data_IF_941284463928
#
_entry.id   IF_941284463928
#
_cell.length_a   1.000
_cell.length_b   1.000
_cell.length_c   1.000
_cell.angle_alpha   90.00
_cell.angle_beta   90.00
_cell.angle_gamma   90.00
#
_symmetry.space_group_name_H-M   'P 1'
#
loop_
_entity.id
_entity.type
_entity.pdbx_description
1 polymer ?
#
# COMPACT_ATOMS: atom_id res chain seq x y z
N UNK A 1 -68.07 30.06 36.65
CA UNK A 1 -67.25 30.81 35.78
C UNK A 1 -65.53 29.25 36.65
N UNK A 2 -65.82 28.62 35.16
CA UNK A 2 -64.79 27.60 35.54
C UNK A 2 -63.46 27.91 35.04
N UNK A 3 -62.47 28.07 35.71
CA UNK A 3 -60.91 28.34 35.23
C UNK A 3 -60.59 26.83 34.85
N UNK A 4 -60.18 26.21 33.26
CA UNK A 4 -59.67 25.04 33.04
C UNK A 4 -57.94 25.41 32.74
N UNK A 5 -57.27 24.32 33.34
CA UNK A 5 -56.04 24.61 33.85
C UNK A 5 -55.25 23.80 32.75
N UNK A 6 -54.51 24.24 31.99
CA UNK A 6 -53.92 23.69 30.66
C UNK A 6 -52.48 23.32 31.33
N UNK A 7 -52.29 21.79 31.49
CA UNK A 7 -50.97 21.76 31.79
C UNK A 7 -50.26 21.34 30.59
N UNK A 8 -48.93 21.69 30.41
CA UNK A 8 -47.81 22.37 29.31
C UNK A 8 -46.98 20.90 29.50
N UNK A 9 -47.22 19.58 28.60
CA UNK A 9 -46.33 18.50 28.65
C UNK A 9 -44.64 18.93 28.07
N UNK A 10 -44.13 19.05 28.86
CA UNK A 10 -42.50 19.04 28.14
C UNK A 10 -42.06 18.01 28.14
N UNK A 11 -42.13 17.57 26.70
CA UNK A 11 -41.14 16.59 26.13
C UNK A 11 -39.61 16.59 26.06
N UNK A 12 -38.38 16.16 26.68
CA UNK A 12 -37.26 16.59 26.50
C UNK A 12 -37.03 15.44 25.20
N UNK A 13 -36.41 16.44 24.51
CA UNK A 13 -35.62 16.01 22.77
C UNK A 13 -34.66 15.70 23.32
N UNK A 14 -34.35 14.16 23.38
CA UNK A 14 -32.74 13.32 23.72
C UNK A 14 -31.91 14.18 22.63
N UNK A 15 -31.07 14.93 21.99
CA UNK A 15 -29.84 14.96 20.91
C UNK A 15 -29.18 13.55 21.25
N UNK A 16 -29.58 12.70 20.21
CA UNK A 16 -28.08 11.99 19.97
C UNK A 16 -26.83 12.32 19.49
N UNK A 17 -26.06 12.98 19.40
CA UNK A 17 -24.94 13.34 19.18
C UNK A 17 -24.54 12.35 18.31
N UNK A 18 -24.81 12.24 17.30
CA UNK A 18 -24.06 11.18 16.00
C UNK A 18 -22.78 11.77 15.72
N UNK A 19 -21.53 11.43 16.49
CA UNK A 19 -20.36 11.12 16.10
C UNK A 19 -20.01 10.65 14.91
N UNK A 20 -19.19 11.49 14.04
CA UNK A 20 -18.84 11.21 12.82
C UNK A 20 -17.44 10.41 12.95
N UNK A 21 -17.97 9.34 13.57
CA UNK A 21 -17.07 7.97 13.75
C UNK A 21 -16.26 7.94 12.38
N UNK A 22 -14.92 7.57 12.46
CA UNK A 22 -14.20 6.52 11.55
C UNK A 22 -14.66 5.36 10.73
N UNK A 23 -15.15 5.16 9.50
CA UNK A 23 -15.62 3.75 9.16
C UNK A 23 -15.32 2.76 9.90
N UNK A 24 -16.96 2.42 10.10
CA UNK A 24 -16.72 1.03 11.30
C UNK A 24 -16.39 0.00 10.11
N UNK A 25 -15.32 -0.34 10.34
CA UNK A 25 -14.76 -2.25 9.70
C UNK A 25 -15.26 -2.82 9.63
N UNK A 26 -15.46 -4.03 8.89
CA UNK A 26 -16.12 -4.90 8.52
C UNK A 26 -15.73 -6.25 9.00
N UNK A 27 -16.50 -6.73 9.65
CA UNK A 27 -16.12 -8.36 10.21
C UNK A 27 -15.64 -9.11 9.09
N UNK A 28 -14.23 -9.75 8.96
CA UNK A 28 -13.85 -10.65 7.64
C UNK A 28 -14.39 -11.76 8.26
N UNK A 29 -15.96 -12.76 7.58
CA UNK A 29 -16.55 -13.57 7.77
C UNK A 29 -16.02 -15.03 6.81
N UNK A 30 -15.12 -14.75 6.82
CA UNK A 30 -14.68 -15.94 5.53
C UNK A 30 -14.83 -17.44 6.68
N UNK A 31 -15.07 -18.51 5.98
CA UNK A 31 -14.71 -20.00 6.71
C UNK A 31 -13.63 -20.62 6.26
N UNK A 32 -12.71 -19.97 6.69
CA UNK A 32 -11.20 -20.38 6.24
C UNK A 32 -10.99 -21.66 7.49
N UNK A 33 -10.47 -22.50 7.23
CA UNK A 33 -9.69 -23.66 8.17
C UNK A 33 -8.44 -23.63 8.04
N UNK A 34 -7.40 -24.02 9.04
CA UNK A 34 -6.28 -23.73 9.20
C UNK A 34 -5.45 -24.78 8.00
N UNK A 35 -4.13 -24.25 7.36
CA UNK A 35 -3.81 -25.07 6.77
C UNK A 35 -2.03 -25.41 7.12
N UNK A 36 -0.68 -24.56 6.25
CA UNK A 36 0.32 -24.97 6.89
C UNK A 36 0.41 -23.36 8.01
N UNK A 37 -0.63 -22.75 7.76
CA UNK A 37 -0.76 -21.47 8.98
C UNK A 37 -1.90 -21.39 9.65
N UNK A 38 -1.62 -21.14 11.45
CA UNK A 38 -2.94 -21.29 11.70
C UNK A 38 -2.85 -22.40 12.94
N UNK A 39 -2.39 -23.78 12.38
CA UNK A 39 -2.40 -24.87 13.04
C UNK A 39 -2.57 -24.42 14.49
N UNK A 40 -3.35 -25.46 15.12
CA UNK A 40 -3.61 -25.25 17.01
C UNK A 40 -4.17 -23.78 16.91
N UNK A 41 -4.86 -23.06 16.11
CA UNK A 41 -5.57 -21.74 16.56
C UNK A 41 -4.97 -21.00 17.83
N UNK A 42 -3.17 -20.61 17.46
CA UNK A 42 -2.38 -20.15 18.40
C UNK A 42 -3.21 -18.43 18.74
N UNK A 43 -4.28 -18.07 17.80
CA UNK A 43 -4.49 -16.30 17.86
C UNK A 43 -6.01 -17.02 18.52
N UNK A 44 -6.27 -17.85 19.12
CA UNK A 44 -8.01 -18.14 19.59
C UNK A 44 -8.45 -17.14 20.63
N UNK A 45 -9.29 -16.05 20.77
CA UNK A 45 -9.82 -15.23 21.55
C UNK A 45 -8.89 -14.04 21.07
N UNK A 46 -8.26 -13.85 20.35
CA UNK A 46 -7.83 -12.62 19.80
C UNK A 46 -8.95 -11.85 18.95
N UNK A 47 -8.65 -10.59 18.89
CA UNK A 47 -9.67 -9.67 18.26
C UNK A 47 -8.71 -8.88 17.76
N UNK A 48 -8.43 -8.56 16.56
CA UNK A 48 -7.74 -8.08 15.63
C UNK A 48 -8.04 -7.22 14.50
N UNK A 49 -7.47 -6.24 14.60
CA UNK A 49 -7.95 -5.07 13.25
C UNK A 49 -6.86 -5.27 12.61
N UNK A 50 -7.16 -5.45 11.23
CA UNK A 50 -6.24 -4.86 10.07
C UNK A 50 -6.52 -4.03 9.26
N UNK A 51 -5.43 -3.38 8.70
CA UNK A 51 -5.36 -1.87 7.55
C UNK A 51 -4.29 -2.58 6.68
N UNK A 52 -4.89 -1.17 5.51
CA UNK A 52 -3.90 -0.99 3.96
C UNK A 52 -4.29 0.12 3.60
N UNK A 53 -3.05 0.39 2.94
CA UNK A 53 -3.19 1.34 1.96
C UNK A 53 -4.19 0.87 0.84
N UNK A 54 -4.89 1.96 0.12
CA UNK A 54 -6.10 2.12 -0.83
C UNK A 54 -5.75 1.37 -2.28
N UNK A 55 -4.33 1.18 -3.01
CA UNK A 55 -3.89 0.44 -4.41
C UNK A 55 -4.10 -1.18 -4.16
N UNK A 56 -4.47 -1.70 -5.28
CA UNK A 56 -4.54 -3.10 -5.44
C UNK A 56 -3.52 -3.92 -4.66
N UNK A 57 -2.10 -3.59 -4.69
CA UNK A 57 -1.21 -4.99 -4.31
C UNK A 57 -1.45 -4.65 -2.43
N UNK A 58 -1.87 -3.60 -2.44
CA UNK A 58 -2.09 -3.21 -0.50
C UNK A 58 -3.19 -4.28 -0.21
N UNK A 59 -4.43 -3.77 -0.68
CA UNK A 59 -5.88 -4.37 -0.77
C UNK A 59 -5.85 -5.88 -0.55
N UNK A 60 -5.03 -6.70 -1.38
CA UNK A 60 -4.40 -8.11 -1.55
C UNK A 60 -3.57 -8.58 -0.41
N UNK A 61 -2.70 -7.58 0.51
CA UNK A 61 -1.98 -7.91 1.21
C UNK A 61 -2.73 -7.62 2.34
N UNK A 62 -3.73 -6.84 2.57
CA UNK A 62 -4.48 -6.31 3.73
C UNK A 62 -5.29 -7.92 4.08
N UNK A 63 -5.92 -8.20 2.70
CA UNK A 63 -6.60 -9.90 2.85
C UNK A 63 -5.73 -10.80 3.28
N UNK A 64 -4.76 -10.87 2.91
CA UNK A 64 -4.24 -11.93 3.14
C UNK A 64 -3.42 -12.22 4.64
N UNK A 65 -3.02 -11.02 5.13
CA UNK A 65 -2.85 -10.62 6.55
C UNK A 65 -4.09 -11.05 7.19
N UNK A 66 -5.11 -10.79 7.13
CA UNK A 66 -6.46 -10.78 7.38
C UNK A 66 -6.90 -12.17 7.59
N UNK A 67 -6.63 -13.09 6.58
CA UNK A 67 -7.09 -14.42 6.19
C UNK A 67 -6.35 -15.55 7.31
N UNK A 68 -4.59 -14.86 7.25
CA UNK A 68 -3.89 -15.69 8.58
C UNK A 68 -4.01 -15.52 9.79
N UNK A 69 -4.81 -14.62 10.22
CA UNK A 69 -5.50 -14.19 11.56
C UNK A 69 -6.56 -15.21 11.43
N UNK A 70 -7.24 -14.96 10.76
CA UNK A 70 -8.28 -15.60 10.86
C UNK A 70 -8.32 -17.55 10.71
N UNK A 71 -7.07 -18.00 10.11
CA UNK A 71 -7.24 -19.54 10.30
C UNK A 71 -6.14 -19.55 11.74
N UNK A 72 -5.71 -18.65 11.81
CA UNK A 72 -5.11 -19.08 13.55
C UNK A 72 -6.05 -18.84 14.26
N UNK A 73 -7.40 -18.15 14.45
CA UNK A 73 -8.48 -18.66 15.22
C UNK A 73 -8.62 -16.91 15.89
N UNK A 74 -8.55 -16.17 15.20
CA UNK A 74 -8.69 -14.92 15.65
C UNK A 74 -10.33 -14.16 15.01
N UNK A 75 -10.32 -13.17 15.68
CA UNK A 75 -11.38 -12.31 15.24
C UNK A 75 -11.18 -11.30 14.74
N UNK A 76 -10.91 -11.01 12.97
CA UNK A 76 -10.22 -10.23 12.53
C UNK A 76 -11.27 -8.70 12.22
N UNK A 77 -11.42 -7.62 12.30
CA UNK A 77 -12.16 -6.54 11.47
C UNK A 77 -11.30 -5.65 10.55
N UNK A 78 -11.88 -5.66 9.75
CA UNK A 78 -11.44 -5.19 8.13
C UNK A 78 -11.46 -3.59 8.06
N UNK A 79 -10.61 -3.14 7.95
CA UNK A 79 -10.34 -1.49 8.07
C UNK A 79 -9.13 -0.99 6.60
N UNK A 80 -8.98 -2.52 5.90
CA UNK A 80 -8.01 -1.81 4.55
C UNK A 80 -8.31 -0.75 4.16
N UNK A 81 -7.64 0.14 3.07
CA UNK A 81 -8.36 0.75 1.80
C UNK A 81 -8.08 2.14 2.02
N UNK A 82 -7.58 2.35 3.20
CA UNK A 82 -7.45 4.24 3.93
C UNK A 82 -6.33 4.41 2.73
N UNK A 83 -6.89 5.96 2.45
CA UNK A 83 -6.10 6.87 1.25
C UNK A 83 -4.89 7.13 1.98
N UNK A 84 -3.79 7.48 1.31
CA UNK A 84 -2.39 7.50 1.59
C UNK A 84 -2.00 6.76 2.88
N UNK A 85 -0.81 7.34 2.86
CA UNK A 85 0.65 6.31 3.59
C UNK A 85 0.60 6.77 5.17
N UNK A 86 0.47 8.26 5.57
CA UNK A 86 0.69 8.76 6.72
C UNK A 86 -0.66 8.00 7.63
N UNK A 87 -1.80 8.38 6.84
CA UNK A 87 -3.10 7.84 7.68
C UNK A 87 -3.38 6.23 8.11
N UNK A 88 -2.90 5.31 6.83
CA UNK A 88 -2.80 3.78 7.54
C UNK A 88 -1.49 3.80 8.40
N UNK A 89 -0.36 4.36 8.15
CA UNK A 89 0.42 4.11 9.39
C UNK A 89 0.12 4.54 10.91
N UNK A 90 -0.38 5.77 10.86
CA UNK A 90 -1.02 6.13 12.00
C UNK A 90 -1.90 5.69 13.02
N UNK A 91 -3.01 4.98 12.05
CA UNK A 91 -3.35 4.23 12.95
C UNK A 91 -2.83 3.00 13.31
N UNK A 92 -1.77 2.27 12.96
CA UNK A 92 -1.15 1.16 13.56
C UNK A 92 -0.74 1.63 14.61
N UNK A 93 0.45 2.90 14.60
CA UNK A 93 0.83 3.53 15.62
C UNK A 93 -0.29 3.85 16.80
N UNK A 94 -1.15 5.04 17.09
CA UNK A 94 -1.90 4.80 17.75
C UNK A 94 -2.31 3.59 18.38
N UNK A 95 -2.54 2.11 17.95
CA UNK A 95 -3.67 0.91 18.22
C UNK A 95 -4.64 0.99 17.88
N UNK A 96 -5.17 1.85 17.12
CA UNK A 96 -6.43 2.22 16.38
C UNK A 96 -6.66 0.78 14.94
N UNK A 97 -5.82 0.35 14.98
CA UNK A 97 -5.47 -1.01 14.21
C UNK A 97 -4.06 -2.01 14.71
N UNK A 98 -4.37 -2.75 14.34
CA UNK A 98 -2.85 -4.01 14.95
C UNK A 98 -1.82 -3.81 14.34
N UNK A 99 -2.27 -4.07 12.66
CA UNK A 99 -0.91 -5.02 11.73
C UNK A 99 -1.48 -4.15 10.64
N UNK A 100 -0.80 -4.03 9.63
CA UNK A 100 -0.48 -3.57 7.99
C UNK A 100 0.42 -4.26 7.60
N UNK A 101 1.01 -4.75 6.14
CA UNK A 101 2.00 -4.50 5.33
C UNK A 101 2.25 -3.43 5.27
N UNK A 102 3.66 -3.12 5.18
CA UNK A 102 4.15 -1.93 4.62
C UNK A 102 5.44 -1.83 4.28
N UNK A 103 5.69 -0.54 3.69
CA UNK A 103 7.40 -0.80 3.04
C UNK A 103 8.10 -0.52 3.53
N UNK A 104 9.42 -0.85 3.56
CA UNK A 104 10.34 -0.01 4.17
C UNK A 104 11.30 1.24 3.58
N UNK A 105 11.23 1.13 2.22
CA UNK A 105 11.57 2.23 1.35
C UNK A 105 10.54 3.50 1.57
N UNK A 106 9.02 3.52 2.13
CA UNK A 106 8.31 4.41 2.28
C UNK A 106 8.42 4.79 3.81
N UNK A 107 8.73 3.80 5.09
CA UNK A 107 9.32 4.00 6.10
C UNK A 107 10.38 4.76 6.30
N UNK A 108 11.07 4.52 5.91
CA UNK A 108 12.45 5.48 5.76
C UNK A 108 12.78 6.69 5.51
N UNK A 109 11.97 6.39 4.02
CA UNK A 109 12.13 8.26 3.35
C UNK A 109 11.08 9.17 4.21
N UNK A 110 10.00 8.61 4.11
CA UNK A 110 8.40 9.50 4.68
C UNK A 110 8.40 9.71 6.37
N UNK A 111 8.35 8.65 6.45
CA UNK A 111 8.21 8.61 8.07
C UNK A 111 9.08 8.82 9.03
N UNK A 112 10.42 8.02 8.64
CA UNK A 112 11.65 8.48 9.82
C UNK A 112 12.60 9.67 8.87
N UNK A 113 11.68 10.34 7.85
CA UNK A 113 12.54 11.68 7.33
C UNK A 113 14.02 11.61 6.93
N UNK A 114 14.45 10.24 6.49
CA UNK A 114 15.96 10.05 5.72
C UNK A 114 16.07 10.49 4.35
N UNK A 115 17.11 10.99 3.95
CA UNK A 115 17.10 11.44 2.79
C UNK A 115 17.49 10.80 1.70
N UNK A 116 18.76 9.57 2.14
CA UNK A 116 19.39 8.75 1.36
C UNK A 116 19.00 6.76 1.99
N UNK A 117 18.63 6.55 0.39
CA UNK A 117 18.34 5.07 0.40
C UNK A 117 19.35 4.22 1.04
N UNK A 118 19.08 2.92 1.80
CA UNK A 118 19.90 2.34 2.08
C UNK A 118 19.85 1.34 1.03
N UNK A 119 21.17 1.21 0.20
CA UNK A 119 21.15 0.16 -0.86
C UNK A 119 21.13 -1.33 -0.58
N UNK A 120 21.35 -1.65 0.24
CA UNK A 120 21.07 -3.32 1.13
C UNK A 120 19.62 -3.19 1.69
N UNK A 121 19.06 -4.15 1.27
CA UNK A 121 17.12 -4.54 1.74
C UNK A 121 17.53 -5.04 2.97
N UNK A 122 17.94 -5.72 3.28
CA UNK A 122 18.33 -5.99 4.82
C UNK A 122 18.67 -5.00 5.48
N UNK A 123 19.71 -4.61 5.28
CA UNK A 123 20.23 -3.14 6.42
C UNK A 123 18.69 -1.92 6.22
N UNK A 124 17.96 -1.66 5.36
CA UNK A 124 17.22 -1.01 5.01
C UNK A 124 16.13 -1.39 6.41
N UNK A 125 15.59 -2.81 6.17
CA UNK A 125 14.68 -3.04 6.83
C UNK A 125 15.15 -3.00 8.74
N UNK A 126 16.38 -3.13 9.05
CA UNK A 126 16.97 -3.19 9.75
C UNK A 126 17.11 -1.40 10.94
N UNK A 127 17.43 -1.07 10.05
CA UNK A 127 17.37 0.59 9.94
C UNK A 127 15.93 0.98 10.44
N UNK A 128 15.24 0.87 9.30
CA UNK A 128 13.32 0.84 9.72
C UNK A 128 12.77 0.47 11.02
N UNK A 129 13.51 -0.88 11.33
CA UNK A 129 12.60 -2.05 12.47
C UNK A 129 13.45 -0.95 13.49
N UNK A 130 14.74 -0.71 14.23
CA UNK A 130 15.26 0.14 15.14
C UNK A 130 14.92 0.92 15.78
N UNK A 131 14.46 2.22 14.67
CA UNK A 131 14.01 3.45 14.58
C UNK A 131 12.86 3.29 14.95
N UNK A 132 11.26 2.36 14.51
CA UNK A 132 10.05 2.67 14.73
C UNK A 132 9.86 1.43 15.78
N UNK A 133 10.81 1.10 16.61
CA UNK A 133 10.68 0.44 18.29
C UNK A 133 9.94 1.61 19.33
N UNK A 134 10.79 2.71 19.09
CA UNK A 134 10.72 3.65 19.84
C UNK A 134 9.43 4.81 19.33
N UNK A 135 8.75 4.38 18.29
CA UNK A 135 7.37 4.98 17.59
C UNK A 135 5.99 3.87 18.03
N UNK A 136 6.78 2.44 19.05
CA UNK A 136 5.33 1.28 19.29
C UNK A 136 5.35 0.75 17.90
N UNK A 137 5.78 1.02 17.07
CA UNK A 137 5.95 -0.42 16.09
C UNK A 137 7.39 -1.29 16.13
N UNK A 138 6.33 -2.56 16.04
CA UNK A 138 7.76 -3.54 15.40
C UNK A 138 7.76 -4.36 14.01
N UNK A 139 8.71 -4.21 13.02
CA UNK A 139 8.56 -4.23 11.81
C UNK A 139 8.88 -6.10 12.41
N UNK A 140 8.23 -6.88 11.55
CA UNK A 140 8.67 -8.11 11.17
C UNK A 140 9.57 -8.68 9.84
N UNK A 141 9.88 -9.53 9.82
CA UNK A 141 10.96 -9.42 8.89
C UNK A 141 10.86 -9.62 7.09
N UNK A 142 11.12 -9.25 6.19
CA UNK A 142 10.65 -8.54 4.89
C UNK A 142 10.38 -9.53 4.05
N UNK A 143 9.87 -9.39 2.99
CA UNK A 143 9.77 -10.59 1.92
C UNK A 143 10.73 -9.73 1.06
N UNK A 144 10.67 -10.82 -0.17
CA UNK A 144 12.02 -10.54 -1.50
C UNK A 144 10.93 -9.53 -2.24
N UNK A 145 9.32 -9.52 -2.04
CA UNK A 145 8.87 -8.26 -3.19
C UNK A 145 9.26 -6.60 -2.50
N UNK A 146 9.83 -6.38 -3.85
CA UNK A 146 10.17 -4.92 -3.78
C UNK A 146 9.41 -4.59 -5.06
N UNK A 147 8.48 -3.30 -4.38
CA UNK A 147 7.58 -2.85 -5.20
C UNK A 147 7.97 -1.21 -5.68
N UNK A 148 9.33 -0.68 -6.34
CA UNK A 148 9.58 -0.06 -6.41
C UNK A 148 9.16 1.03 -7.61
N UNK A 149 9.35 2.12 -7.31
CA UNK A 149 8.37 3.09 -8.50
C UNK A 149 9.46 3.20 -9.89
N UNK A 150 8.54 3.42 -11.08
CA UNK A 150 9.82 4.01 -12.52
C UNK A 150 8.57 4.80 -13.15
N UNK A 151 9.31 5.36 -14.00
CA UNK A 151 8.13 6.02 -15.01
C UNK A 151 8.31 4.95 -16.38
N UNK A 152 6.51 4.71 -17.08
CA UNK A 152 5.95 4.55 -17.72
C UNK A 152 5.61 4.75 -18.92
N UNK A 153 5.97 4.18 -20.29
CA UNK A 153 5.16 4.92 -21.57
C UNK A 153 4.82 3.98 -22.59
N UNK A 154 3.50 4.58 -23.49
CA UNK A 154 3.54 3.45 -24.24
C UNK A 154 4.08 3.53 -25.37
N UNK A 155 4.02 2.43 -26.54
CA UNK A 155 5.07 1.93 -27.56
C UNK A 155 5.35 2.72 -28.73
N UNK A 156 4.10 3.93 -28.52
CA UNK A 156 3.90 5.20 -29.88
C UNK A 156 5.67 6.21 -29.09
N UNK A 157 4.78 6.60 -28.26
CA UNK A 157 6.32 7.47 -27.44
C UNK A 157 7.69 6.99 -27.42
N UNK A 158 7.44 5.54 -26.68
CA UNK A 158 9.20 4.56 -26.62
C UNK A 158 9.93 4.67 -28.11
N UNK A 159 8.82 4.23 -28.78
CA UNK A 159 9.67 4.37 -30.35
C UNK A 159 9.83 5.78 -31.13
N UNK A 160 9.01 6.96 -30.63
CA UNK A 160 9.33 8.50 -31.02
C UNK A 160 10.73 9.25 -30.01
N UNK A 161 10.43 8.77 -28.58
CA UNK A 161 11.45 9.01 -27.60
C UNK A 161 12.86 8.32 -27.82
N UNK A 162 12.93 7.08 -27.87
CA UNK A 162 13.48 5.78 -27.16
C UNK A 162 14.18 5.79 -25.97
N UNK A 163 13.42 6.80 -24.93
CA UNK A 163 14.06 6.58 -23.56
C UNK A 163 14.02 5.09 -22.93
N UNK A 164 15.02 4.88 -22.13
CA UNK A 164 15.10 3.55 -21.60
C UNK A 164 15.39 3.80 -20.17
N UNK A 165 16.04 4.65 -19.32
CA UNK A 165 16.33 4.98 -18.31
C UNK A 165 16.08 6.28 -18.08
N UNK A 166 15.80 6.44 -16.68
CA UNK A 166 15.47 8.20 -16.21
C UNK A 166 16.17 9.02 -16.56
N UNK A 167 18.02 8.65 -16.93
CA UNK A 167 19.01 9.41 -17.47
C UNK A 167 18.57 10.40 -18.70
N UNK A 168 17.83 9.24 -19.59
CA UNK A 168 17.52 9.64 -20.72
C UNK A 168 16.39 10.45 -20.70
N UNK A 169 14.97 10.57 -19.58
CA UNK A 169 14.07 11.04 -19.65
C UNK A 169 14.47 12.35 -19.62
N UNK A 170 15.24 12.55 -18.34
CA UNK A 170 16.13 13.92 -18.29
C UNK A 170 16.52 14.93 -19.19
N UNK A 171 17.54 13.88 -20.17
CA UNK A 171 17.91 14.18 -21.33
C UNK A 171 17.04 15.04 -21.90
N UNK A 172 15.78 14.26 -22.76
CA UNK A 172 14.40 15.00 -22.98
C UNK A 172 14.22 15.79 -22.42
N UNK A 173 13.54 16.03 -21.35
CA UNK A 173 13.41 17.55 -20.27
C UNK A 173 14.08 18.19 -20.40
N UNK A 174 15.51 18.05 -20.56
CA UNK A 174 16.38 19.43 -20.95
C UNK A 174 16.04 19.84 -22.52
N UNK A 175 16.57 19.05 -23.11
CA UNK A 175 16.32 19.38 -24.75
C UNK A 175 15.13 20.06 -25.54
N UNK A 176 13.93 19.34 -25.01
CA UNK A 176 12.46 19.81 -25.01
C UNK A 176 11.49 19.48 -24.28
N UNK A 177 11.47 20.26 -23.10
CA UNK A 177 10.53 20.30 -22.12
C UNK A 177 8.98 19.65 -22.25
N UNK A 178 8.95 20.55 -23.43
CA UNK A 178 7.52 19.93 -24.25
C UNK A 178 6.80 18.69 -24.21
N UNK A 179 8.13 17.80 -24.34
CA UNK A 179 7.59 16.40 -24.54
C UNK A 179 7.90 15.60 -23.50
N UNK A 180 7.98 16.01 -22.33
CA UNK A 180 7.72 15.11 -21.10
C UNK A 180 6.55 15.82 -20.46
N UNK A 181 5.48 15.14 -20.47
CA UNK A 181 4.60 15.23 -19.69
C UNK A 181 4.09 13.88 -18.59
N UNK A 182 3.88 14.08 -17.40
CA UNK A 182 3.48 13.41 -16.16
C UNK A 182 1.90 12.81 -15.87
N UNK A 183 2.15 11.71 -15.57
CA UNK A 183 0.34 11.25 -14.83
C UNK A 183 0.90 10.66 -13.65
N UNK A 184 0.90 11.11 -12.81
CA UNK A 184 1.39 11.15 -11.24
C UNK A 184 0.15 11.24 -10.21
N UNK A 185 0.79 10.21 -9.43
CA UNK A 185 -0.51 9.69 -8.44
C UNK A 185 0.36 11.32 -6.79
N UNK A 186 -0.62 11.80 -5.95
CA UNK A 186 -0.42 12.65 -5.28
C UNK A 186 0.74 12.52 -4.27
N UNK A 187 0.85 11.67 -3.44
CA UNK A 187 2.22 11.34 -3.21
C UNK A 187 3.52 11.09 -3.59
N UNK A 188 3.25 10.57 -4.80
CA UNK A 188 4.51 10.70 -5.45
C UNK A 188 4.73 12.21 -5.91
N UNK A 189 4.00 12.62 -6.00
CA UNK A 189 3.99 14.34 -6.65
C UNK A 189 5.06 15.35 -5.34
N UNK A 190 4.22 15.13 -4.18
CA UNK A 190 4.86 15.65 -3.09
C UNK A 190 6.00 15.24 -2.71
N UNK A 191 6.29 13.76 -2.36
CA UNK A 191 7.85 12.98 -1.44
C UNK A 191 9.10 13.17 -1.91
N UNK A 192 9.71 13.51 -0.72
CA UNK A 192 11.13 13.56 -1.46
C UNK A 192 11.78 12.39 -2.11
N UNK A 193 11.15 11.23 -1.98
CA UNK A 193 11.28 9.83 -2.88
C UNK A 193 10.60 9.68 -3.94
N UNK A 194 9.86 10.82 -3.93
CA UNK A 194 9.17 11.02 -5.48
C UNK A 194 9.37 12.15 -6.40
N UNK A 195 8.60 12.45 -7.25
CA UNK A 195 9.22 13.32 -8.32
C UNK A 195 9.94 14.56 -7.69
N UNK A 196 9.99 14.73 -6.86
CA UNK A 196 10.78 16.30 -6.20
C UNK A 196 12.02 15.92 -6.10
N UNK A 197 12.40 14.63 -5.35
CA UNK A 197 13.77 14.12 -5.39
C UNK A 197 14.28 13.28 -6.91
N UNK A 198 13.19 12.81 -7.56
CA UNK A 198 13.70 12.55 -8.33
C UNK A 198 14.07 13.10 -9.68
N UNK A 199 13.77 15.08 -10.14
CA UNK A 199 14.02 16.17 -10.32
C UNK A 199 15.34 15.74 -9.99
N UNK A 200 15.24 16.31 -8.77
CA UNK A 200 16.78 16.59 -8.36
C UNK A 200 18.13 15.48 -8.63
N UNK A 201 17.95 14.43 -7.99
CA UNK A 201 18.73 13.07 -8.22
C UNK A 201 19.35 13.26 -9.84
N UNK A 202 18.10 13.43 -10.88
CA UNK A 202 18.15 13.25 -12.28
C UNK A 202 18.78 14.99 -12.46
N UNK A 203 18.87 15.65 -12.27
CA UNK A 203 18.81 17.25 -12.47
C UNK A 203 17.83 17.55 -13.89
N UNK A 204 17.29 17.14 -14.04
CA UNK A 204 15.87 17.42 -14.57
C UNK A 204 14.87 18.47 -14.18
N UNK A 205 13.50 19.41 -14.32
CA UNK A 205 12.65 20.27 -14.26
C UNK A 205 11.74 19.65 -14.90
N UNK A 206 10.43 19.37 -14.89
CA UNK A 206 9.42 18.80 -15.43
C UNK A 206 8.43 20.03 -15.24
N UNK A 207 7.83 21.19 -15.86
CA UNK A 207 6.89 22.45 -15.58
C UNK A 207 5.88 21.81 -14.81
N UNK A 208 5.01 22.82 -14.25
CA UNK A 208 3.95 22.26 -13.09
C UNK A 208 2.48 22.18 -14.33
N UNK A 209 2.63 22.86 -15.46
CA UNK A 209 1.74 22.69 -16.39
C UNK A 209 1.54 20.96 -17.02
N UNK A 210 3.19 20.68 -16.77
CA UNK A 210 2.99 19.43 -17.74
C UNK A 210 3.28 18.21 -16.83
N UNK A 211 3.01 18.18 -15.74
CA UNK A 211 2.19 17.41 -14.24
C UNK A 211 1.23 17.44 -14.29
N UNK A 212 0.31 16.61 -14.06
CA UNK A 212 -1.59 16.10 -14.01
C UNK A 212 -1.29 14.74 -12.72
N UNK A 213 -2.02 15.39 -11.60
CA UNK A 213 -2.13 14.43 -10.41
C UNK A 213 -3.42 13.79 -11.07
N UNK A 214 -3.48 12.33 -10.35
CA UNK A 214 -4.17 11.45 -10.58
C UNK A 214 -4.61 10.47 -9.82
N UNK A 215 -5.71 9.56 -9.64
CA UNK A 215 -5.20 8.47 -8.96
C UNK A 215 -4.49 7.04 -9.65
N UNK A 216 -3.52 6.50 -8.98
CA UNK A 216 -2.89 5.20 -9.52
C UNK A 216 -3.00 4.34 -10.56
N UNK A 217 -4.51 4.23 -10.21
CA UNK A 217 -5.64 3.20 -11.33
C UNK A 217 -5.54 4.21 -12.66
N UNK A 218 -5.66 5.17 -13.04
CA UNK A 218 -6.00 6.01 -14.03
C UNK A 218 -5.02 6.27 -14.60
N UNK A 219 -3.73 6.22 -14.28
CA UNK A 219 -2.52 7.32 -14.74
C UNK A 219 -1.89 5.47 -16.12
N UNK A 220 -2.15 4.24 -15.74
CA UNK A 220 -1.49 3.56 -16.45
C UNK A 220 -2.85 3.66 -17.87
N UNK A 221 -4.23 3.68 -17.58
CA UNK A 221 -4.73 4.34 -18.56
C UNK A 221 -4.52 5.33 -19.63
N UNK A 222 -4.08 6.41 -19.06
CA UNK A 222 -3.53 7.17 -19.36
C UNK A 222 -2.72 7.56 -20.30
N UNK A 223 -1.57 6.93 -19.49
CA UNK A 223 -0.27 6.55 -20.64
C UNK A 223 -0.63 5.77 -21.44
N UNK A 224 -1.24 4.63 -21.57
CA UNK A 224 -1.93 3.74 -22.44
C UNK A 224 -2.30 5.15 -23.83
N UNK A 225 -2.86 5.46 -23.53
CA UNK A 225 -3.54 6.44 -24.76
C UNK A 225 -2.83 7.74 -25.32
N UNK A 226 -1.70 7.90 -24.40
CA UNK A 226 -1.24 9.16 -24.92
C UNK A 226 -1.16 10.11 -23.79
N UNK A 227 -2.16 10.04 -23.30
CA UNK A 227 -2.70 11.67 -22.72
C UNK A 227 -1.67 12.25 -21.59
N UNK A 228 -0.80 10.95 -21.31
CA UNK A 228 1.06 11.89 -20.74
C UNK A 228 2.08 11.37 -21.25
N UNK A 229 2.68 12.02 -21.61
CA UNK A 229 4.16 10.73 -22.23
C UNK A 229 4.17 10.01 -21.15
N UNK A 230 5.04 9.95 -20.15
CA UNK A 230 5.31 9.14 -19.20
C UNK A 230 4.39 9.34 -18.31
N UNK A 231 3.58 8.02 -17.02
CA UNK A 231 3.53 7.77 -15.79
C UNK A 231 4.18 7.07 -14.91
N UNK A 232 4.23 7.81 -13.62
CA UNK A 232 4.62 6.56 -12.55
C UNK A 232 3.75 5.74 -12.31
N UNK A 233 4.85 4.40 -11.97
CA UNK A 233 4.03 3.29 -12.02
C UNK A 233 4.78 2.36 -11.62
N UNK A 234 3.80 1.69 -10.37
CA UNK A 234 4.64 0.05 -9.39
C UNK A 234 5.12 -0.65 -10.16
N UNK A 235 6.72 -1.16 -10.06
CA UNK A 235 7.14 -2.19 -11.40
C UNK A 235 6.47 -3.40 -10.71
N UNK A 236 5.52 -3.73 -9.96
CA UNK A 236 4.97 -5.08 -9.98
C UNK A 236 3.56 -4.97 -10.00
N UNK A 237 2.83 -3.80 -10.38
CA UNK A 237 1.36 -3.48 -11.00
C UNK A 237 1.44 -4.60 -12.86
N UNK A 238 -0.02 -5.33 -12.69
CA UNK A 238 -0.25 -6.43 -13.92
C UNK A 238 -0.23 -5.52 -15.02
N UNK A 239 -0.83 -3.98 -14.82
CA UNK A 239 -1.10 -3.34 -16.33
C UNK A 239 0.12 -2.86 -17.02
N UNK A 240 1.00 -2.65 -16.31
CA UNK A 240 2.27 -2.84 -17.35
C UNK A 240 2.46 -4.11 -18.29
N UNK A 241 2.40 -5.46 -18.31
CA UNK A 241 2.61 -6.27 -18.95
C UNK A 241 1.30 -6.17 -20.01
N UNK A 242 0.03 -5.94 -19.62
CA UNK A 242 -1.32 -6.07 -20.37
C UNK A 242 -1.47 -4.82 -21.28
N UNK A 243 -1.09 -3.55 -20.77
CA UNK A 243 -1.10 -2.71 -21.61
C UNK A 243 0.03 -2.19 -22.74
N UNK A 244 1.00 -2.92 -22.70
CA UNK A 244 2.38 -2.99 -23.25
C UNK A 244 2.72 -1.39 -23.09
N UNK A 245 3.18 -1.78 -22.29
CA UNK A 245 3.91 -0.33 -21.32
C UNK A 245 5.31 -0.37 -21.45
N UNK A 246 6.25 0.50 -22.13
CA UNK A 246 7.93 0.53 -21.87
C UNK A 246 7.67 1.44 -20.86
N UNK A 247 8.71 0.30 -19.22
CA UNK A 247 9.22 1.09 -18.66
C UNK A 247 10.99 1.77 -18.40
N UNK A 248 10.66 2.80 -17.56
CA UNK A 248 12.60 3.12 -17.99
C UNK A 248 13.17 2.41 -16.41
N UNK A 249 14.45 2.24 -16.78
CA UNK A 249 15.29 2.21 -15.53
C UNK A 249 15.59 3.22 -14.77
N UNK A 250 15.54 2.98 -13.43
CA UNK A 250 16.37 3.87 -12.36
C UNK A 250 18.12 3.53 -12.47
N UNK A 251 18.83 4.17 -13.59
CA UNK A 251 20.00 3.96 -13.82
C UNK A 251 21.06 4.57 -12.70
N UNK A 252 20.76 5.93 -12.16
CA UNK A 252 21.65 6.49 -10.93
C UNK A 252 20.94 5.72 -9.08
N UNK A 253 19.99 4.61 -9.34
CA UNK A 253 19.78 3.78 -7.77
C UNK A 253 18.79 4.97 -7.13
N UNK A 254 18.74 5.88 -7.60
CA UNK A 254 17.66 6.82 -6.67
C UNK A 254 16.64 6.28 -5.40
N UNK A 255 15.08 5.38 -6.37
CA UNK A 255 14.31 5.14 -5.80
C UNK A 255 14.77 3.89 -4.51
N UNK A 256 14.79 4.23 -3.07
CA UNK A 256 14.89 3.47 -2.19
C UNK A 256 14.59 1.96 -2.65
N UNK A 257 14.61 0.59 -1.63
CA UNK A 257 14.39 -0.49 -1.97
C UNK A 257 12.88 -0.65 -1.03
N UNK A 258 11.52 -0.99 -1.43
CA UNK A 258 10.10 -0.86 -0.84
C UNK A 258 9.71 -2.03 -0.83
N UNK A 259 11.09 -2.62 0.11
CA UNK A 259 10.43 -4.39 0.58
C UNK A 259 9.50 -4.57 1.59
N UNK A 260 8.07 -5.39 1.23
CA UNK A 260 7.02 -5.17 1.93
C UNK A 260 7.50 -6.07 3.04
N UNK A 261 6.90 -5.93 4.58
CA UNK A 261 7.15 -6.37 5.72
C UNK A 261 5.62 -5.85 6.42
N UNK A 262 5.55 -7.00 7.48
CA UNK A 262 4.77 -6.93 8.64
C UNK A 262 4.82 -5.71 9.70
N UNK A 263 4.13 -4.52 9.46
CA UNK A 263 4.44 -3.50 10.59
C UNK A 263 3.40 -3.57 11.56
N UNK A 264 3.36 -4.05 12.98
CA UNK A 264 2.75 -4.69 13.74
C UNK A 264 2.77 -4.00 15.19
N UNK A 265 1.37 -3.10 15.35
CA UNK A 265 1.59 -2.48 17.04
C UNK A 265 1.97 -3.16 17.74
N UNK A 266 3.02 -2.72 18.45
CA UNK A 266 4.29 -3.53 19.33
C UNK A 266 3.54 -4.14 20.84
N UNK A 267 2.40 -3.54 21.51
CA UNK A 267 1.64 -3.78 22.42
C UNK A 267 0.91 -5.15 22.13
N UNK A 268 0.17 -4.68 20.75
CA UNK A 268 -0.30 -5.99 19.88
C UNK A 268 0.47 -7.61 19.69
N UNK A 269 1.38 -6.99 19.26
CA UNK A 269 2.52 -7.98 18.92
C UNK A 269 2.82 -8.97 20.42
N UNK A 270 3.27 -8.00 21.90
CA UNK A 270 3.28 -8.27 22.93
C UNK A 270 2.52 -9.16 23.87
N UNK A 271 1.17 -9.15 23.66
CA UNK A 271 0.25 -9.58 23.95
C UNK A 271 -0.26 -11.12 23.00
N UNK A 272 0.14 -11.11 21.50
CA UNK A 272 -0.26 -12.22 20.66
C UNK A 272 0.85 -12.28 20.26
N UNK A 273 2.35 -13.22 20.94
CA UNK A 273 3.33 -12.75 19.73
C UNK A 273 3.56 -13.77 18.68
N UNK A 274 2.35 -14.93 18.36
CA UNK A 274 2.43 -15.68 17.52
C UNK A 274 1.47 -15.42 16.44
N UNK A 275 1.96 -14.00 16.22
CA UNK A 275 1.53 -13.55 15.34
C UNK A 275 3.04 -13.26 14.21
N UNK A 276 3.62 -13.27 14.99
CA UNK A 276 4.85 -13.70 13.94
C UNK A 276 4.83 -14.86 13.29
N UNK A 277 5.03 -15.85 13.86
CA UNK A 277 4.75 -17.09 13.18
C UNK A 277 3.95 -17.52 12.23
N UNK A 278 2.59 -16.59 12.51
CA UNK A 278 1.58 -16.98 11.77
C UNK A 278 1.80 -15.98 10.14
N UNK A 279 1.94 -15.21 10.09
CA UNK A 279 2.53 -14.24 9.38
C UNK A 279 3.95 -14.13 8.38
N UNK A 280 5.00 -15.16 9.38
CA UNK A 280 6.37 -15.45 8.27
C UNK A 280 6.19 -16.13 6.90
N UNK A 281 5.37 -17.26 7.14
CA UNK A 281 5.45 -18.63 6.14
C UNK A 281 4.88 -17.47 4.99
N UNK A 282 4.00 -16.59 5.18
CA UNK A 282 2.83 -15.94 4.02
C UNK A 282 4.05 -14.87 3.26
N UNK A 283 4.52 -14.00 4.65
CA UNK A 283 5.44 -12.85 3.99
C UNK A 283 6.71 -13.34 3.57
N UNK A 284 7.15 -14.68 3.57
CA UNK A 284 8.55 -15.77 2.74
C UNK A 284 7.75 -15.50 1.39
N UNK A 285 6.88 -15.85 1.13
CA UNK A 285 6.69 -16.39 -0.25
C UNK A 285 5.77 -15.35 -1.39
N UNK A 286 6.40 -14.09 -0.29
CA UNK A 286 5.71 -12.83 -1.46
C UNK A 286 7.26 -12.68 -1.75
N UNK A 287 7.53 -12.03 -3.55
CA UNK A 287 8.21 -12.10 -4.22
C UNK A 287 7.24 -11.34 -5.58
N UNK A 288 7.89 -10.26 -6.34
CA UNK A 288 7.62 -9.68 -7.33
C UNK A 288 6.90 -10.34 -8.70
N UNK A 289 6.62 -11.60 -8.56
CA UNK A 289 6.53 -12.70 -9.93
C UNK A 289 5.13 -12.61 -9.50
N UNK A 290 4.71 -13.41 -7.85
CA UNK A 290 3.42 -13.60 -7.07
C UNK A 290 2.96 -12.09 -7.13
N UNK A 291 3.36 -10.79 -6.80
CA UNK A 291 2.61 -9.87 -6.43
C UNK A 291 2.29 -9.31 -8.27
N UNK A 292 2.91 -9.26 -9.07
CA UNK A 292 2.08 -9.15 -10.00
C UNK A 292 1.47 -10.02 -11.16
N UNK A 293 1.30 -11.17 -10.60
CA UNK A 293 0.21 -12.12 -10.92
C UNK A 293 -1.15 -11.65 -10.27
N UNK A 294 -0.97 -11.91 -8.70
CA UNK A 294 -2.26 -11.45 -8.13
C UNK A 294 -2.15 -10.20 -8.58
N UNK A 295 -2.31 -8.98 -8.57
CA UNK A 295 -1.90 -7.48 -9.13
C UNK A 295 -2.80 -7.64 -10.26
N UNK A 296 -2.60 -8.42 -11.33
CA UNK A 296 -3.38 -8.72 -13.02
C UNK A 296 -4.40 -9.30 -12.48
N UNK A 297 -4.68 -9.94 -11.80
CA UNK A 297 -6.11 -10.49 -11.55
C UNK A 297 -7.18 -9.75 -11.07
N UNK A 298 -6.74 -8.77 -10.23
CA UNK A 298 -7.82 -7.37 -9.90
C UNK A 298 -7.93 -6.46 -11.26
N UNK A 299 -6.38 -6.01 -11.45
CA UNK A 299 -5.96 -4.87 -12.50
C UNK A 299 -6.51 -4.95 -13.51
N UNK A 300 -7.00 -5.91 -14.28
CA UNK A 300 -7.26 -6.38 -15.35
C UNK A 300 -8.11 -7.77 -15.68
N UNK A 301 -7.98 -8.49 -14.66
CA UNK A 301 -9.59 -9.30 -14.97
C UNK A 301 -10.68 -9.12 -14.12
N UNK A 302 -10.29 -7.84 -13.37
CA UNK A 302 -11.56 -7.50 -12.65
C UNK A 302 -12.00 -8.12 -10.92
N UNK A 303 -10.97 -9.36 -10.72
CA UNK A 303 -11.33 -10.10 -9.43
C UNK A 303 -11.38 -9.01 -8.64
N UNK A 304 -12.24 -9.92 -7.09
CA UNK A 304 -11.98 -9.26 -5.78
C UNK A 304 -10.81 -9.39 -5.25
N UNK A 305 -10.15 -8.31 -5.14
CA UNK A 305 -8.87 -8.28 -3.59
C UNK A 305 -8.66 -9.39 -2.90
N UNK A 306 -9.75 -9.42 -2.07
CA UNK A 306 -9.98 -10.84 -1.17
C UNK A 306 -9.97 -11.99 -1.33
N UNK A 307 -11.11 -12.26 -2.71
CA UNK A 307 -10.95 -13.53 -3.08
C UNK A 307 -9.52 -13.80 -4.02
N UNK A 308 -8.40 -13.11 -4.77
CA UNK A 308 -7.25 -13.02 -4.99
C UNK A 308 -6.76 -13.89 -3.83
N UNK A 309 -6.51 -12.81 -2.94
CA UNK A 309 -5.65 -13.25 -1.34
C UNK A 309 -6.26 -14.95 -1.07
N UNK A 310 -7.46 -15.00 -1.27
CA UNK A 310 -7.67 -15.81 -0.54
C UNK A 310 -7.73 -17.61 -1.88
N UNK A 311 -7.71 -17.07 -2.82
CA UNK A 311 -7.73 -18.25 -4.01
C UNK A 311 -5.96 -18.71 -3.85
N UNK A 312 -5.23 -17.43 -3.72
CA UNK A 312 -3.93 -17.65 -3.54
C UNK A 312 -3.24 -18.32 -2.23
N UNK A 313 -3.83 -17.75 -0.92
CA UNK A 313 -3.48 -18.75 0.38
C UNK A 313 -3.63 -19.97 0.32
N UNK A 314 -5.10 -20.65 -0.50
CA UNK A 314 -5.68 -21.85 -0.51
C UNK A 314 -4.61 -22.43 -1.47
N UNK A 315 -4.04 -22.26 -2.48
CA UNK A 315 -3.48 -22.59 -3.24
C UNK A 315 -2.00 -23.02 -3.12
N UNK A 316 -1.26 -21.89 -2.33
CA UNK A 316 -0.32 -22.30 -1.81
C UNK A 316 -0.13 -23.14 -0.38
N UNK A 317 -1.42 -23.46 0.17
CA UNK A 317 -1.54 -24.54 0.99
C UNK A 317 -1.77 -23.96 2.82
N UNK A 318 -1.52 -22.64 2.43
CA UNK A 318 -1.48 -21.86 3.87
C UNK A 318 -2.84 -21.78 4.80
N UNK A 319 -4.00 -22.20 3.61
CA UNK A 319 -5.84 -22.12 4.86
C UNK A 319 -6.58 -23.13 3.53
N UNK A 320 -7.45 -23.87 3.97
CA UNK A 320 -8.22 -24.77 3.37
C UNK A 320 -9.69 -24.10 3.17
#
# INVERSE_FOLDING_TARGET
>A
MSRRSTCLLLIPVLVTASGCGLQSGSPMVDAVQPGSVGHGRPLDGAHLTVTSKSFTEQLILGAMMGIAFQAAGADVLDRTGVQGSIGAREAVRTGDVDAMYEYTGTAWITYQGNSEPIPDPHKQWQAVHDADLEHGLTWLPPSSLNNTYALAMNQANFKKYGTRTLSDVAALAKKNPGAVTLCVESEFANRTDGLPGMEKAYGMSVPAKNVTQMDTGIIYTQVQKGSCTYGEVFTTDGRIKSMNLAVTADDRKFFPNYNVAPEINTKTLKKWPAIAEVLDPVTKRLNNTVARTLNAKVDVDGEDPHQVALGWMKAEGFVK
#
